data_IF_701778685658
#
_entry.id   IF_701778685658
#
_cell.length_a   1.000
_cell.length_b   1.000
_cell.length_c   1.000
_cell.angle_alpha   90.00
_cell.angle_beta   90.00
_cell.angle_gamma   90.00
#
_symmetry.space_group_name_H-M   'P 1'
#
loop_
_entity.id
_entity.type
_entity.pdbx_description
1 polymer ?
#
# COMPACT_ATOMS: atom_id res chain seq x y z
N UNK A 1 -32.29 22.59 -31.09
CA UNK A 1 -32.41 23.34 -29.97
C UNK A 1 -33.00 22.81 -28.28
N UNK A 2 -34.72 23.66 -28.67
CA UNK A 2 -35.28 23.58 -27.83
C UNK A 2 -35.93 21.72 -27.20
N UNK A 3 -36.01 21.11 -28.09
CA UNK A 3 -36.47 19.72 -27.61
C UNK A 3 -35.25 18.86 -26.53
N UNK A 4 -33.66 19.49 -27.37
CA UNK A 4 -32.67 19.03 -25.93
C UNK A 4 -32.79 19.86 -25.12
N UNK A 5 -33.16 20.64 -24.71
CA UNK A 5 -33.48 21.58 -23.74
C UNK A 5 -34.31 20.87 -22.68
N UNK A 6 -35.50 20.47 -23.47
CA UNK A 6 -36.21 20.09 -22.29
C UNK A 6 -36.00 18.57 -21.95
N UNK A 7 -35.28 18.08 -22.75
CA UNK A 7 -35.14 16.42 -22.30
C UNK A 7 -33.82 16.57 -21.22
N UNK A 8 -32.70 17.62 -21.33
CA UNK A 8 -31.75 18.05 -20.30
C UNK A 8 -32.32 18.16 -19.31
N UNK A 9 -33.70 19.26 -18.86
CA UNK A 9 -34.25 19.48 -17.94
C UNK A 9 -34.90 18.32 -17.20
N UNK A 10 -35.78 17.34 -17.66
CA UNK A 10 -36.32 15.90 -17.57
C UNK A 10 -35.62 15.18 -16.69
N UNK A 11 -34.36 14.77 -17.67
CA UNK A 11 -33.36 14.36 -17.23
C UNK A 11 -32.66 14.84 -15.98
N UNK A 12 -32.35 16.26 -15.94
CA UNK A 12 -31.90 16.76 -14.53
C UNK A 12 -32.74 16.14 -13.19
N UNK A 13 -34.39 16.76 -13.29
CA UNK A 13 -35.63 16.17 -12.65
C UNK A 13 -35.31 14.97 -11.79
N UNK A 14 -35.34 14.06 -12.93
CA UNK A 14 -35.16 13.05 -12.76
C UNK A 14 -33.79 12.36 -11.55
N UNK A 15 -32.77 12.91 -11.73
CA UNK A 15 -31.44 12.57 -11.45
C UNK A 15 -32.05 13.46 -9.82
N UNK A 16 -32.19 14.42 -9.51
CA UNK A 16 -32.19 14.93 -8.74
C UNK A 16 -33.18 14.31 -7.78
N UNK A 17 -34.07 13.74 -7.89
CA UNK A 17 -35.37 12.79 -7.19
C UNK A 17 -34.29 11.89 -7.19
N UNK A 18 -33.87 11.25 -7.92
CA UNK A 18 -33.28 9.72 -7.87
C UNK A 18 -31.87 9.66 -6.88
N UNK A 19 -31.15 10.80 -6.97
CA UNK A 19 -29.93 10.84 -6.09
C UNK A 19 -30.48 11.15 -4.97
N UNK A 20 -31.56 12.12 -4.51
CA UNK A 20 -31.70 12.59 -3.11
C UNK A 20 -32.26 11.22 -2.11
N UNK A 21 -33.40 10.14 -3.02
CA UNK A 21 -33.76 9.24 -2.33
C UNK A 21 -32.32 7.90 -2.83
N UNK A 22 -31.22 7.99 -3.28
CA UNK A 22 -30.55 7.04 -3.30
C UNK A 22 -29.67 7.66 -2.28
N UNK A 23 -29.24 8.52 -2.04
CA UNK A 23 -28.31 9.11 -1.04
C UNK A 23 -28.44 8.78 0.54
N UNK A 24 -29.99 8.72 0.63
CA UNK A 24 -30.38 8.36 1.99
C UNK A 24 -29.95 7.03 2.12
N UNK A 25 -30.73 6.04 1.56
CA UNK A 25 -30.11 5.12 1.46
C UNK A 25 -28.37 4.49 1.98
N UNK A 26 -28.13 5.19 0.72
CA UNK A 26 -26.58 4.69 0.78
C UNK A 26 -25.99 5.45 1.91
N UNK A 27 -26.32 6.73 2.40
CA UNK A 27 -25.78 6.87 3.74
C UNK A 27 -26.40 6.24 5.06
N UNK A 28 -27.25 5.79 4.96
CA UNK A 28 -27.63 4.30 6.29
C UNK A 28 -26.72 3.06 5.70
N UNK A 29 -26.58 2.67 4.79
CA UNK A 29 -25.83 1.06 4.43
C UNK A 29 -24.55 1.73 4.53
N UNK A 30 -23.77 2.99 4.40
CA UNK A 30 -22.36 3.49 4.44
C UNK A 30 -22.70 2.94 6.26
N UNK A 31 -23.08 3.98 7.16
CA UNK A 31 -23.19 3.73 8.33
C UNK A 31 -23.75 2.45 9.11
N UNK A 32 -24.26 1.84 8.78
CA UNK A 32 -24.28 0.00 9.07
C UNK A 32 -23.00 -0.70 9.03
N UNK A 33 -22.41 -0.53 7.87
CA UNK A 33 -21.13 -1.30 6.83
C UNK A 33 -19.76 -0.75 8.08
N UNK A 34 -19.92 0.97 8.18
CA UNK A 34 -18.80 1.48 9.09
C UNK A 34 -19.06 0.83 10.50
N UNK A 35 -19.80 0.41 11.48
CA UNK A 35 -20.62 -0.49 12.17
C UNK A 35 -19.85 -1.33 12.40
N UNK A 36 -20.00 -2.23 11.50
CA UNK A 36 -20.33 -3.05 11.24
C UNK A 36 -18.30 -3.67 11.04
N UNK A 37 -18.05 -2.60 10.34
CA UNK A 37 -16.27 -2.72 10.61
C UNK A 37 -15.34 -2.50 11.79
N UNK A 38 -16.12 -1.61 12.72
CA UNK A 38 -15.20 -1.24 13.68
C UNK A 38 -15.47 -2.13 14.41
N UNK A 39 -16.46 -3.05 14.53
CA UNK A 39 -16.91 -4.23 15.71
C UNK A 39 -15.71 -4.99 15.14
N UNK A 40 -15.72 -5.68 14.05
CA UNK A 40 -14.66 -6.34 13.46
C UNK A 40 -13.24 -5.89 13.52
N UNK A 41 -12.49 -4.74 13.90
CA UNK A 41 -11.58 -4.51 14.22
C UNK A 41 -11.15 -4.47 15.68
N UNK A 42 -12.21 -4.07 16.45
CA UNK A 42 -12.56 -4.53 17.99
C UNK A 42 -12.08 -6.15 18.03
N UNK A 43 -13.18 -6.99 17.79
CA UNK A 43 -12.68 -8.47 17.30
C UNK A 43 -11.18 -8.66 17.48
N UNK A 44 -10.69 -8.09 16.16
CA UNK A 44 -9.35 -8.30 15.73
C UNK A 44 -8.07 -8.09 17.02
N UNK A 45 -8.41 -6.97 17.45
CA UNK A 45 -7.50 -6.58 18.30
C UNK A 45 -7.42 -7.29 19.72
N UNK A 46 -8.82 -7.57 19.90
CA UNK A 46 -9.45 -8.94 20.74
C UNK A 46 -8.10 -10.69 21.16
N UNK A 47 -7.98 -10.25 19.28
CA UNK A 47 -7.41 -11.75 18.92
C UNK A 47 -5.96 -11.48 19.07
N UNK A 48 -5.55 -10.55 19.09
CA UNK A 48 -4.08 -10.30 18.93
C UNK A 48 -3.58 -10.25 17.26
N UNK A 49 -4.86 -9.76 16.45
CA UNK A 49 -4.01 -9.40 15.60
C UNK A 49 -4.50 -7.54 14.98
N UNK A 50 -3.30 -7.41 14.21
CA UNK A 50 -2.91 -5.78 14.18
C UNK A 50 -4.46 -4.96 13.57
N UNK A 51 -4.82 -5.84 12.81
CA UNK A 51 -6.52 -5.06 12.23
C UNK A 51 -6.95 -5.97 11.05
N UNK A 52 -8.40 -5.60 11.21
CA UNK A 52 -9.87 -6.37 10.51
C UNK A 52 -9.27 -7.56 9.01
N UNK A 53 -8.37 -6.32 8.95
CA UNK A 53 -7.49 -7.13 7.26
C UNK A 53 -6.71 -8.31 7.94
N UNK A 54 -6.15 -8.35 8.83
CA UNK A 54 -4.73 -9.10 9.16
C UNK A 54 -5.76 -9.88 9.79
N UNK A 55 -7.27 -10.00 10.15
CA UNK A 55 -7.66 -11.06 10.67
C UNK A 55 -8.42 -12.13 9.73
N UNK A 56 -9.35 -11.07 8.30
CA UNK A 56 -9.10 -11.44 7.00
C UNK A 56 -8.40 -12.40 6.71
N UNK A 57 -7.17 -12.09 6.75
CA UNK A 57 -6.00 -12.75 5.59
C UNK A 57 -6.01 -14.55 6.71
N UNK A 58 -5.97 -13.70 8.01
CA UNK A 58 -5.79 -15.17 8.36
C UNK A 58 -7.00 -16.27 8.60
N UNK A 59 -8.24 -15.98 8.20
CA UNK A 59 -9.25 -17.13 8.31
C UNK A 59 -9.36 -17.37 6.66
N UNK A 60 -8.85 -16.64 5.61
CA UNK A 60 -9.14 -17.24 4.35
C UNK A 60 -7.76 -17.52 3.60
N UNK A 61 -6.95 -16.80 4.17
CA UNK A 61 -5.44 -17.59 3.37
C UNK A 61 -5.48 -18.76 2.33
N UNK A 62 -6.05 -19.86 3.20
CA UNK A 62 -6.00 -21.09 2.39
C UNK A 62 -6.93 -20.77 1.23
N UNK A 63 -7.65 -20.01 0.52
CA UNK A 63 -8.53 -19.96 -0.23
C UNK A 63 -8.20 -18.90 -1.25
N UNK A 64 -7.30 -18.12 -0.69
CA UNK A 64 -6.32 -16.94 -1.81
C UNK A 64 -6.94 -15.88 -1.73
N UNK A 65 -6.59 -14.87 -2.13
CA UNK A 65 -7.52 -13.35 -2.28
C UNK A 65 -8.29 -13.15 -2.45
N UNK A 66 -8.91 -14.06 -3.79
CA UNK A 66 -10.18 -14.05 -4.21
C UNK A 66 -11.16 -14.59 -3.17
N UNK A 67 -10.62 -15.55 -2.67
CA UNK A 67 -12.07 -16.03 -1.93
C UNK A 67 -12.11 -14.70 -0.43
N UNK A 68 -10.87 -14.31 0.30
CA UNK A 68 -11.00 -13.24 1.23
C UNK A 68 -12.44 -12.14 0.49
N UNK A 69 -12.29 -11.81 -0.65
CA UNK A 69 -13.17 -10.80 -1.30
C UNK A 69 -14.60 -11.35 -1.06
N UNK A 70 -14.89 -12.94 -1.94
CA UNK A 70 -16.43 -13.35 -1.55
C UNK A 70 -16.70 -13.86 -0.02
N UNK A 71 -15.99 -14.09 1.15
CA UNK A 71 -16.03 -14.14 2.38
C UNK A 71 -16.55 -12.87 2.67
N UNK A 72 -16.02 -11.63 2.66
CA UNK A 72 -16.17 -10.31 3.34
C UNK A 72 -17.77 -9.85 2.35
N UNK A 73 -17.71 -10.00 0.79
CA UNK A 73 -19.34 -9.73 0.14
C UNK A 73 -19.92 -10.55 1.12
N UNK A 74 -20.18 -12.04 1.02
CA UNK A 74 -21.15 -12.72 1.85
C UNK A 74 -21.46 -12.32 3.15
N UNK A 75 -20.49 -12.47 3.98
CA UNK A 75 -20.77 -11.87 5.59
C UNK A 75 -21.14 -10.91 5.72
N UNK A 76 -20.59 -10.11 5.72
CA UNK A 76 -20.73 -8.60 5.49
C UNK A 76 -22.32 -8.06 4.74
N UNK A 77 -22.30 -8.41 3.75
CA UNK A 77 -23.43 -8.52 2.78
C UNK A 77 -24.95 -8.99 3.67
N UNK A 78 -24.74 -10.36 3.67
CA UNK A 78 -25.66 -10.72 4.71
C UNK A 78 -26.52 -10.11 6.11
N UNK A 79 -25.34 -9.73 6.93
CA UNK A 79 -25.33 -8.61 8.03
C UNK A 79 -25.81 -7.53 7.62
N UNK A 80 -25.85 -6.64 6.66
CA UNK A 80 -26.53 -5.56 6.36
C UNK A 80 -27.64 -5.73 6.25
N UNK A 81 -27.82 -6.92 5.33
CA UNK A 81 -29.07 -7.25 5.09
C UNK A 81 -30.65 -7.37 5.96
N UNK A 82 -29.61 -8.35 7.01
CA UNK A 82 -30.26 -8.26 8.60
C UNK A 82 -30.39 -6.81 9.27
N UNK A 83 -29.63 -6.34 9.12
CA UNK A 83 -29.91 -4.75 9.97
C UNK A 83 -30.86 -3.77 9.46
N UNK A 84 -30.63 -3.94 7.59
CA UNK A 84 -31.67 -3.07 7.25
C UNK A 84 -33.03 -3.86 7.28
N UNK A 85 -33.17 -4.81 7.33
CA UNK A 85 -34.56 -5.76 7.80
C UNK A 85 -34.98 -5.50 9.30
N UNK A 86 -34.17 -5.47 9.97
CA UNK A 86 -34.16 -5.35 11.59
C UNK A 86 -34.73 -3.87 11.77
N UNK A 87 -34.08 -2.42 11.03
CA UNK A 87 -34.36 -1.19 11.29
C UNK A 87 -35.25 -0.69 10.16
N UNK A 88 -36.23 -1.85 9.48
CA UNK A 88 -37.17 -1.56 8.22
C UNK A 88 -37.92 -0.64 8.62
N UNK A 89 -38.39 -0.76 9.68
CA UNK A 89 -39.41 0.23 10.28
C UNK A 89 -38.99 1.84 10.86
N UNK A 90 -37.74 1.78 11.83
CA UNK A 90 -37.39 3.10 12.02
C UNK A 90 -37.01 3.98 10.73
N UNK A 91 -36.31 2.93 10.10
CA UNK A 91 -35.17 3.43 8.75
C UNK A 91 -37.05 4.37 8.14
N UNK A 92 -38.21 3.38 7.98
CA UNK A 92 -39.30 4.48 7.30
C UNK A 92 -39.46 5.61 7.56
N UNK A 93 -39.51 5.92 9.15
CA UNK A 93 -40.17 6.47 10.44
C UNK A 93 -38.80 7.97 9.52
N UNK A 94 -37.37 7.39 9.91
CA UNK A 94 -36.67 8.35 9.74
C UNK A 94 -36.42 8.80 8.29
N UNK A 95 -36.51 7.99 7.23
CA UNK A 95 -36.84 8.71 5.83
C UNK A 95 -37.96 9.66 5.46
N UNK A 96 -38.95 9.02 6.04
CA UNK A 96 -40.36 10.47 5.93
C UNK A 96 -39.59 12.07 6.88
N UNK A 97 -38.89 11.48 7.69
CA UNK A 97 -38.63 13.00 8.63
C UNK A 97 -37.19 13.44 7.37
N UNK A 98 -36.24 12.75 6.59
CA UNK A 98 -35.47 13.49 5.67
C UNK A 98 -35.73 14.17 4.52
N UNK A 99 -36.73 13.27 4.10
CA UNK A 99 -37.57 13.51 3.41
C UNK A 99 -38.50 14.77 3.06
N UNK A 100 -39.06 15.12 4.41
CA UNK A 100 -39.56 16.42 4.95
C UNK A 100 -38.77 17.58 4.89
N UNK A 101 -37.58 17.17 5.54
CA UNK A 101 -36.35 18.23 6.03
C UNK A 101 -35.87 18.69 4.33
N UNK A 102 -35.51 17.67 3.43
CA UNK A 102 -35.20 17.85 2.22
C UNK A 102 -36.10 19.05 1.20
N UNK A 103 -37.62 18.55 1.54
CA UNK A 103 -39.13 18.95 0.95
C UNK A 103 -38.87 20.83 1.63
N UNK A 104 -38.28 21.17 2.88
CA UNK A 104 -37.95 22.32 3.65
C UNK A 104 -37.33 23.35 3.29
N UNK A 105 -36.15 22.13 2.42
CA UNK A 105 -34.75 23.08 2.10
C UNK A 105 -34.88 23.61 0.46
N UNK A 106 -35.37 22.61 -0.29
CA UNK A 106 -36.18 22.71 -1.34
C UNK A 106 -37.37 23.99 -1.65
N UNK A 107 -38.16 24.10 -0.82
CA UNK A 107 -39.28 25.20 -0.31
C UNK A 107 -38.28 26.26 -0.05
N UNK A 108 -37.43 26.63 0.96
CA UNK A 108 -36.61 27.83 1.26
C UNK A 108 -35.66 28.25 0.24
N UNK A 109 -35.29 27.18 -0.72
CA UNK A 109 -34.46 27.63 -1.49
C UNK A 109 -34.79 28.28 -3.01
N UNK A 110 -36.40 27.61 -3.02
CA UNK A 110 -37.12 28.26 -4.04
C UNK A 110 -37.46 29.48 -3.85
N UNK A 111 -38.07 29.73 -3.03
CA UNK A 111 -38.32 30.91 -2.44
C UNK A 111 -37.30 32.31 -2.18
N UNK A 112 -35.76 31.61 -1.72
CA UNK A 112 -34.59 32.56 -1.59
C UNK A 112 -34.26 33.00 -3.28
N UNK A 113 -34.75 31.92 -4.00
CA UNK A 113 -34.03 31.61 -5.47
C UNK A 113 -35.56 32.42 -6.52
N UNK A 114 -36.38 32.85 -6.64
CA UNK A 114 -37.47 32.91 -6.59
C UNK A 114 -37.15 34.50 -7.43
N UNK A 115 -36.64 35.74 -7.03
CA UNK A 115 -36.60 37.20 -7.21
C UNK A 115 -35.23 36.97 -7.87
N UNK A 116 -34.01 36.14 -8.04
CA UNK A 116 -32.62 36.40 -8.45
C UNK A 116 -32.40 35.46 -9.72
N UNK A 117 -32.59 35.29 -10.81
CA UNK A 117 -32.03 34.29 -11.87
C UNK A 117 -31.07 33.79 -11.36
N UNK A 118 -29.71 34.56 -11.11
CA UNK A 118 -28.38 34.36 -11.21
C UNK A 118 -28.05 33.32 -9.97
N UNK A 119 -29.03 33.96 -9.25
CA UNK A 119 -28.90 33.08 -7.89
C UNK A 119 -29.67 31.80 -7.65
N UNK A 120 -30.71 31.40 -8.43
CA UNK A 120 -31.05 30.10 -8.82
C UNK A 120 -30.45 29.23 -9.70
N UNK A 121 -29.85 30.23 -10.38
CA UNK A 121 -28.10 28.94 -10.74
C UNK A 121 -27.37 28.56 -10.61
N UNK A 122 -26.90 29.34 -9.74
CA UNK A 122 -25.70 29.18 -8.58
C UNK A 122 -26.05 27.96 -8.21
N UNK A 123 -27.36 28.48 -6.98
CA UNK A 123 -27.68 27.41 -6.15
C UNK A 123 -27.81 25.72 -6.87
N UNK A 124 -28.68 25.61 -8.14
CA UNK A 124 -28.80 24.36 -8.50
C UNK A 124 -27.05 23.85 -8.70
N UNK A 125 -26.18 24.61 -9.35
CA UNK A 125 -24.99 24.33 -9.55
C UNK A 125 -24.29 23.75 -7.93
N UNK A 126 -24.68 24.47 -7.15
CA UNK A 126 -24.13 23.96 -5.83
C UNK A 126 -24.64 22.84 -5.11
N UNK A 127 -26.18 22.90 -5.62
CA UNK A 127 -26.80 21.81 -5.05
C UNK A 127 -26.26 20.57 -5.39
N UNK A 128 -26.52 20.67 -6.83
CA UNK A 128 -26.48 19.09 -8.14
C UNK A 128 -24.57 19.03 -7.25
N UNK A 129 -23.83 19.89 -7.35
CA UNK A 129 -22.37 19.77 -6.72
C UNK A 129 -22.26 19.08 -5.36
N UNK A 130 -23.01 19.53 -4.45
CA UNK A 130 -23.09 18.94 -3.29
C UNK A 130 -23.69 17.71 -3.22
N UNK A 131 -24.86 17.25 -3.75
CA UNK A 131 -25.35 15.82 -4.11
C UNK A 131 -24.99 15.28 -5.27
N UNK A 132 -23.90 15.59 -5.81
CA UNK A 132 -22.88 14.90 -6.31
C UNK A 132 -21.42 14.52 -6.02
N UNK A 133 -20.98 15.64 -4.85
CA UNK A 133 -20.03 15.37 -4.29
C UNK A 133 -20.47 14.12 -2.92
N UNK A 134 -21.35 14.15 -2.42
CA UNK A 134 -21.53 13.15 -1.34
C UNK A 134 -22.02 11.82 -2.32
N UNK A 135 -22.92 11.79 -3.05
CA UNK A 135 -23.51 11.09 -3.72
C UNK A 135 -21.99 9.98 -4.44
N UNK A 136 -20.78 10.37 -5.04
CA UNK A 136 -20.20 10.01 -6.24
C UNK A 136 -19.00 9.08 -5.14
N UNK A 137 -18.40 9.39 -3.62
CA UNK A 137 -17.83 8.79 -2.60
C UNK A 137 -18.44 7.26 -2.63
N UNK A 138 -19.45 7.60 -2.69
CA UNK A 138 -20.33 6.33 -2.34
C UNK A 138 -20.87 5.24 -3.45
N UNK A 139 -21.39 6.15 -4.53
CA UNK A 139 -22.51 5.50 -5.16
C UNK A 139 -21.00 5.58 -6.22
N UNK A 140 -20.52 6.42 -7.34
CA UNK A 140 -19.50 6.22 -8.36
C UNK A 140 -18.00 5.97 -8.55
N UNK A 141 -17.17 6.42 -7.51
CA UNK A 141 -16.05 5.72 -7.18
C UNK A 141 -15.56 4.62 -5.70
N UNK A 142 -15.08 3.55 -6.02
CA UNK A 142 -14.17 3.15 -4.97
C UNK A 142 -12.73 3.14 -5.78
N UNK A 143 -12.28 3.84 -4.74
CA UNK A 143 -10.72 4.67 -5.75
C UNK A 143 -9.53 4.06 -5.03
N UNK A 144 -9.67 2.65 -3.67
CA UNK A 144 -8.40 2.40 -3.80
C UNK A 144 -8.31 0.89 -4.25
N UNK A 145 -9.13 0.89 -5.81
CA UNK A 145 -8.42 -0.25 -6.38
C UNK A 145 -7.88 0.29 -7.82
N UNK A 146 -6.89 -0.33 -7.80
CA UNK A 146 -6.05 0.26 -9.54
C UNK A 146 -7.09 -0.53 -10.53
N UNK A 147 -7.89 0.34 -11.13
CA UNK A 147 -8.16 0.24 -12.66
C UNK A 147 -9.91 -0.35 -12.37
N UNK A 148 -10.87 0.00 -13.29
CA UNK A 148 -11.51 0.36 -13.20
C UNK A 148 -12.58 -0.69 -14.72
N UNK A 149 -11.18 -1.28 -15.33
CA UNK A 149 -11.94 -2.16 -16.45
C UNK A 149 -11.24 -3.56 -16.37
N UNK A 150 -10.98 -4.35 -14.91
CA UNK A 150 -10.72 -5.50 -14.63
C UNK A 150 -11.84 -5.77 -13.54
N UNK A 151 -12.21 -7.10 -14.14
CA UNK A 151 -13.33 -7.69 -13.42
C UNK A 151 -12.88 -8.39 -12.05
N UNK A 152 -11.94 -8.42 -11.59
CA UNK A 152 -11.48 -8.40 -9.99
C UNK A 152 -11.77 -7.70 -9.45
N UNK A 153 -11.50 -6.00 -10.01
CA UNK A 153 -11.39 -4.77 -9.85
C UNK A 153 -12.58 -4.23 -8.64
N UNK A 154 -13.68 -4.97 -9.57
CA UNK A 154 -15.19 -4.69 -9.17
C UNK A 154 -15.47 -5.23 -8.13
N UNK A 155 -14.80 -6.92 -7.90
CA UNK A 155 -15.29 -7.42 -6.98
C UNK A 155 -14.61 -7.13 -5.50
N UNK A 156 -13.48 -6.46 -5.81
CA UNK A 156 -12.75 -5.96 -4.52
C UNK A 156 -13.51 -4.73 -3.70
N UNK A 157 -14.09 -3.74 -5.19
CA UNK A 157 -14.53 -3.07 -5.05
C UNK A 157 -15.85 -2.94 -3.87
N UNK A 158 -16.75 -3.73 -4.41
CA UNK A 158 -17.66 -4.70 -3.44
C UNK A 158 -17.45 -4.88 -2.18
N UNK A 159 -16.71 -5.69 -2.16
CA UNK A 159 -16.43 -6.33 -0.73
C UNK A 159 -15.66 -4.77 0.15
N UNK A 160 -15.11 -4.08 -0.53
CA UNK A 160 -14.77 -2.96 0.69
C UNK A 160 -15.64 -2.17 0.77
N UNK A 161 -17.23 -1.82 0.10
CA UNK A 161 -18.27 -0.72 0.32
C UNK A 161 -18.87 -1.51 1.41
N UNK A 162 -19.16 -2.98 1.37
CA UNK A 162 -20.01 -4.04 2.12
C UNK A 162 -20.01 -4.16 3.65
N UNK A 163 -18.37 -4.13 3.56
CA UNK A 163 -17.80 -4.18 4.52
C UNK A 163 -17.08 -3.01 5.44
N UNK A 164 -17.37 -1.88 5.02
CA UNK A 164 -17.07 -0.50 5.85
C UNK A 164 -15.90 0.23 5.21
N UNK A 165 -14.80 -0.76 4.91
CA UNK A 165 -13.72 0.04 4.63
C UNK A 165 -14.00 1.02 3.56
N UNK A 166 -14.98 1.20 2.93
CA UNK A 166 -15.17 2.28 2.15
C UNK A 166 -15.29 3.33 2.59
N UNK A 167 -16.25 3.40 3.24
CA UNK A 167 -16.77 4.02 4.46
C UNK A 167 -15.96 4.84 5.36
N UNK A 168 -15.33 4.29 6.19
CA UNK A 168 -13.83 5.19 7.19
C UNK A 168 -13.11 5.07 6.66
N UNK A 169 -12.34 4.85 5.13
CA UNK A 169 -12.18 5.62 4.47
C UNK A 169 -12.09 6.69 3.26
N UNK A 170 -13.25 7.47 3.20
CA UNK A 170 -13.92 8.46 2.33
C UNK A 170 -13.11 9.75 2.06
N UNK A 171 -12.95 10.22 3.18
CA UNK A 171 -11.65 11.44 3.01
C UNK A 171 -10.50 11.08 2.56
N UNK A 172 -10.03 9.83 2.19
CA UNK A 172 -8.79 9.08 2.32
C UNK A 172 -9.22 8.69 0.36
N UNK A 173 -10.05 8.23 0.07
CA UNK A 173 -10.51 7.91 -0.75
C UNK A 173 -11.00 9.21 -1.99
N UNK A 174 -11.47 10.40 -1.61
CA UNK A 174 -11.41 11.54 -2.62
C UNK A 174 -10.03 12.23 -2.14
N UNK A 175 -9.55 11.98 -1.39
CA UNK A 175 -8.02 12.50 -1.35
C UNK A 175 -6.81 11.70 -2.37
N UNK A 176 -7.30 10.82 -2.21
CA UNK A 176 -6.36 9.55 -2.98
C UNK A 176 -6.78 9.65 -4.41
N UNK A 177 -8.26 9.66 -5.19
CA UNK A 177 -8.54 10.29 -5.88
C UNK A 177 -8.04 11.15 -6.77
N UNK A 178 -8.00 12.31 -5.79
CA UNK A 178 -7.53 13.60 -6.25
C UNK A 178 -6.37 13.79 -6.76
N UNK A 179 -5.50 13.14 -5.75
CA UNK A 179 -3.92 12.79 -6.14
C UNK A 179 -3.67 11.76 -6.89
N UNK A 180 -4.28 10.72 -7.62
CA UNK A 180 -3.79 9.73 -8.74
C UNK A 180 -4.49 10.83 -10.27
N UNK A 181 -5.01 11.54 -10.34
CA UNK A 181 -5.39 12.77 -11.00
C UNK A 181 -4.19 13.14 -11.42
N UNK A 182 -3.65 14.02 -10.35
CA UNK A 182 -2.48 15.30 -10.40
C UNK A 182 -1.37 14.72 -10.19
N UNK A 183 -0.59 13.05 -9.95
CA UNK A 183 0.20 12.32 -9.58
C UNK A 183 1.18 13.12 -10.53
N UNK A 184 2.13 13.33 -10.56
CA UNK A 184 3.35 13.54 -11.12
C UNK A 184 4.05 12.26 -11.49
N UNK A 185 4.42 11.27 -12.71
CA UNK A 185 5.19 10.45 -12.35
C UNK A 185 6.55 10.20 -11.39
N UNK A 186 6.90 9.08 -11.30
CA UNK A 186 7.95 9.12 -10.58
C UNK A 186 9.21 9.29 -11.08
N UNK A 187 10.03 10.28 -11.05
CA UNK A 187 11.31 10.46 -12.44
C UNK A 187 12.47 9.17 -12.26
N UNK A 188 13.20 8.73 -13.00
CA UNK A 188 14.44 7.65 -12.59
C UNK A 188 15.70 8.28 -12.32
N UNK A 189 16.23 7.88 -11.29
CA UNK A 189 17.41 8.25 -10.70
C UNK A 189 18.36 7.76 -11.37
N UNK A 190 19.19 8.51 -12.04
CA UNK A 190 20.22 7.85 -12.98
C UNK A 190 21.40 7.57 -12.21
N UNK A 191 22.63 8.29 -12.80
CA UNK A 191 23.85 8.23 -12.01
C UNK A 191 24.58 6.65 -12.03
N UNK A 192 24.06 5.88 -12.63
CA UNK A 192 24.82 4.36 -12.68
C UNK A 192 24.90 4.21 -14.78
N UNK A 193 25.99 3.04 -15.27
CA UNK A 193 26.31 2.92 -16.18
C UNK A 193 25.64 1.53 -16.48
N UNK A 194 25.28 1.57 -17.98
CA UNK A 194 25.38 0.30 -18.45
C UNK A 194 25.49 -1.15 -18.21
N UNK A 195 27.24 -0.86 -18.03
CA UNK A 195 28.07 -1.95 -18.02
C UNK A 195 27.69 -2.15 -15.95
N UNK A 196 27.63 -1.40 -15.07
CA UNK A 196 27.28 -1.62 -13.45
C UNK A 196 25.97 -1.80 -13.23
N UNK A 197 24.82 -1.51 -14.09
CA UNK A 197 23.76 -2.29 -14.30
C UNK A 197 24.10 -3.79 -14.78
N UNK A 198 24.39 -3.92 -15.25
CA UNK A 198 24.72 -5.44 -16.08
C UNK A 198 25.49 -6.32 -15.14
N UNK A 199 26.39 -5.58 -14.14
CA UNK A 199 27.16 -6.39 -12.88
C UNK A 199 27.06 -6.49 -11.68
N UNK A 200 25.69 -5.74 -11.35
CA UNK A 200 25.11 -6.04 -10.59
C UNK A 200 24.18 -7.20 -10.76
N UNK A 201 24.76 -8.23 -9.88
CA UNK A 201 24.31 -9.91 -10.02
C UNK A 201 23.12 -9.61 -10.12
N UNK A 202 22.18 -11.01 -10.36
CA UNK A 202 21.02 -11.42 -9.66
C UNK A 202 21.21 -11.50 -8.07
N UNK A 203 20.59 -11.20 -7.37
CA UNK A 203 20.06 -11.62 -5.89
C UNK A 203 20.65 -12.96 -5.94
N UNK A 204 20.70 -13.91 -5.92
CA UNK A 204 20.96 -15.28 -6.36
C UNK A 204 22.53 -15.54 -5.74
N UNK A 205 23.68 -14.63 -6.24
CA UNK A 205 25.39 -14.62 -6.29
C UNK A 205 25.47 -15.11 -4.50
N UNK A 206 24.77 -14.01 -3.55
CA UNK A 206 25.12 -14.28 -2.16
C UNK A 206 26.32 -13.60 -1.83
N UNK A 207 27.31 -12.95 -2.81
CA UNK A 207 28.47 -12.57 -2.10
C UNK A 207 28.46 -11.52 -1.93
N UNK A 208 28.55 -10.79 -0.80
CA UNK A 208 28.71 -9.39 -0.79
C UNK A 208 30.11 -9.07 -1.32
N UNK A 209 30.66 -7.22 -1.26
CA UNK A 209 31.78 -7.42 -1.69
C UNK A 209 33.37 -7.59 -0.87
N UNK A 210 34.10 -8.15 -1.83
CA UNK A 210 35.46 -8.35 -1.08
C UNK A 210 35.61 -6.82 -0.78
N UNK A 211 36.01 -6.43 0.53
CA UNK A 211 36.55 -4.99 1.21
C UNK A 211 38.71 -5.36 0.37
N UNK A 212 38.97 -5.00 -0.41
CA UNK A 212 40.41 -4.10 -0.78
C UNK A 212 40.65 -3.58 0.79
N UNK A 213 41.41 -3.74 1.70
CA UNK A 213 41.83 -3.24 2.44
C UNK A 213 42.92 -1.60 1.88
N UNK A 214 42.27 -0.44 1.52
CA UNK A 214 43.14 0.95 1.35
C UNK A 214 43.29 2.23 2.43
N UNK A 215 44.24 2.19 3.15
CA UNK A 215 44.90 3.42 3.65
C UNK A 215 43.52 4.59 4.23
N UNK A 216 43.97 4.52 5.56
CA UNK A 216 43.00 5.92 5.94
C UNK A 216 43.19 6.58 5.23
N UNK A 217 42.09 7.53 4.77
CA UNK A 217 41.44 8.70 4.94
C UNK A 217 40.00 8.79 4.20
N UNK A 218 39.38 9.37 5.59
CA UNK A 218 37.87 9.00 5.20
C UNK A 218 36.91 10.07 4.11
N UNK A 219 36.24 9.77 3.01
CA UNK A 219 35.57 10.02 2.24
C UNK A 219 34.83 9.33 1.91
N UNK A 220 32.89 9.82 1.92
CA UNK A 220 31.97 9.08 1.46
C UNK A 220 33.03 8.72 0.00
N UNK A 221 32.07 7.56 -0.20
CA UNK A 221 32.51 7.16 -1.78
C UNK A 221 31.65 7.58 -3.29
N UNK A 222 31.94 8.74 -3.60
CA UNK A 222 31.52 8.95 -5.05
C UNK A 222 31.03 8.18 -5.45
N UNK A 223 29.63 8.34 -6.07
CA UNK A 223 28.53 7.64 -6.13
C UNK A 223 29.50 6.38 -7.76
N UNK A 224 30.56 6.56 -8.27
CA UNK A 224 31.47 5.87 -8.71
C UNK A 224 32.29 5.04 -7.31
N UNK A 225 31.30 4.33 -6.68
CA UNK A 225 31.84 3.54 -5.65
C UNK A 225 32.22 1.76 -5.92
N UNK A 226 32.69 0.82 -5.30
CA UNK A 226 32.33 -0.44 -5.52
C UNK A 226 31.05 -1.09 -5.69
N UNK A 227 29.98 -0.27 -5.50
CA UNK A 227 28.74 -0.63 -5.90
C UNK A 227 27.64 -0.03 -6.50
N UNK A 228 28.08 0.98 -7.63
CA UNK A 228 27.32 2.41 -7.63
C UNK A 228 25.40 2.28 -7.86
N UNK A 229 25.10 1.26 -8.04
CA UNK A 229 23.60 0.85 -8.34
C UNK A 229 23.25 1.15 -6.36
N UNK A 230 23.63 0.53 -5.28
CA UNK A 230 23.34 0.24 -4.20
C UNK A 230 23.94 1.96 -3.70
N UNK A 231 25.29 2.25 -3.66
CA UNK A 231 25.59 3.38 -3.03
C UNK A 231 25.07 4.50 -3.25
N UNK A 232 24.46 5.02 -4.60
CA UNK A 232 23.58 6.22 -4.91
C UNK A 232 22.44 6.52 -3.83
N UNK A 233 22.01 5.38 -2.94
CA UNK A 233 21.21 5.38 -2.08
C UNK A 233 22.05 6.19 -1.01
N UNK A 234 22.61 6.14 -0.28
CA UNK A 234 23.57 5.77 0.79
C UNK A 234 23.28 7.81 1.69
N UNK A 235 22.98 8.88 0.98
CA UNK A 235 22.75 9.86 1.15
C UNK A 235 21.44 9.57 2.44
N UNK A 236 20.02 9.16 1.35
CA UNK A 236 19.17 8.85 2.25
C UNK A 236 18.98 7.97 2.97
N UNK A 237 19.36 6.77 2.62
CA UNK A 237 19.75 5.61 4.03
C UNK A 237 20.48 6.21 5.22
N UNK A 238 21.51 7.08 5.03
CA UNK A 238 21.78 7.81 6.46
C UNK A 238 21.13 8.72 6.96
N UNK A 239 20.10 9.41 6.13
CA UNK A 239 18.85 10.00 6.70
C UNK A 239 17.81 9.36 7.28
N UNK A 240 17.66 8.36 6.60
CA UNK A 240 16.64 7.11 7.46
C UNK A 240 17.26 6.26 8.22
N UNK A 241 18.39 6.47 8.53
CA UNK A 241 19.09 6.01 9.74
C UNK A 241 19.07 6.15 11.24
N UNK A 242 18.81 7.88 10.84
CA UNK A 242 19.14 8.93 11.71
C UNK A 242 20.93 9.08 12.33
N UNK A 243 21.40 8.87 11.37
CA UNK A 243 22.95 8.53 11.55
C UNK A 243 23.31 8.09 12.60
N UNK A 244 23.59 6.59 12.66
CA UNK A 244 23.02 5.50 13.29
C UNK A 244 23.99 4.42 12.37
N UNK A 245 24.88 4.60 12.54
CA UNK A 245 25.96 3.30 11.31
C UNK A 245 25.57 2.13 11.04
N UNK A 246 24.62 1.54 12.65
CA UNK A 246 24.55 0.07 12.73
C UNK A 246 22.88 0.11 11.94
N UNK A 247 22.38 1.03 12.18
CA UNK A 247 20.71 0.96 11.25
C UNK A 247 21.61 1.24 9.53
N UNK A 248 22.82 2.32 9.78
CA UNK A 248 22.37 2.20 7.83
C UNK A 248 23.33 1.02 7.72
N UNK A 249 24.14 0.31 8.22
CA UNK A 249 24.26 -0.93 7.52
C UNK A 249 23.34 -2.07 7.61
N UNK A 250 22.16 -1.98 8.80
CA UNK A 250 20.86 -2.95 8.51
C UNK A 250 20.36 -2.50 7.27
N UNK A 251 19.62 -1.00 7.12
CA UNK A 251 18.76 -0.64 6.27
C UNK A 251 19.32 -0.83 4.25
N UNK A 252 20.38 -0.99 4.26
CA UNK A 252 21.15 -1.08 2.99
C UNK A 252 21.55 -2.63 3.03
N UNK A 253 21.41 -3.14 3.97
CA UNK A 253 21.42 -4.77 3.62
C UNK A 253 20.20 -5.14 3.27
N UNK A 254 18.71 -4.80 4.01
CA UNK A 254 17.75 -5.07 3.55
C UNK A 254 17.16 -4.92 2.08
N UNK A 255 17.69 -3.21 2.06
CA UNK A 255 17.39 -3.12 0.43
C UNK A 255 18.38 -3.71 -1.31
N UNK A 256 19.70 -3.72 0.10
CA UNK A 256 20.22 -4.80 -1.09
C UNK A 256 19.73 -6.76 -1.50
N UNK A 257 18.99 -6.64 -0.19
CA UNK A 257 19.02 -8.33 -0.20
C UNK A 257 16.94 -7.77 -1.43
N UNK A 258 16.72 -7.02 -1.21
CA UNK A 258 15.06 -6.64 -2.20
C UNK A 258 14.91 -6.25 -2.72
N UNK A 259 16.23 -5.29 -3.60
CA UNK A 259 15.77 -4.98 -4.94
C UNK A 259 17.24 -4.88 -5.63
N UNK A 260 18.37 -5.08 -4.45
CA UNK A 260 19.69 -4.64 -5.09
C UNK A 260 20.49 -3.11 -5.61
N UNK A 261 19.09 -2.27 -4.76
CA UNK A 261 19.49 -0.54 -5.23
C UNK A 261 18.86 -0.38 -6.84
N UNK A 262 17.78 -1.51 -7.40
CA UNK A 262 16.89 -1.03 -8.65
C UNK A 262 15.46 0.15 -8.36
N UNK A 263 15.60 0.92 -8.44
CA UNK A 263 14.61 2.12 -8.36
C UNK A 263 13.11 1.45 -8.31
N UNK A 264 12.99 0.57 -9.48
CA UNK A 264 11.56 0.34 -10.21
C UNK A 264 11.67 -1.16 -10.53
N UNK A 265 12.33 -2.36 -9.14
CA UNK A 265 11.93 -3.08 -9.19
C UNK A 265 10.84 -3.46 -8.34
N UNK A 266 10.38 -4.74 -9.51
CA UNK A 266 8.79 -5.68 -9.35
C UNK A 266 8.90 -6.25 -8.87
N UNK A 267 8.44 -7.45 -7.96
CA UNK A 267 8.59 -8.73 -8.04
C UNK A 267 7.63 -9.31 -8.83
N UNK A 268 7.65 -10.82 -8.85
CA UNK A 268 6.61 -11.58 -9.35
C UNK A 268 5.07 -11.40 -8.56
N UNK A 269 4.89 -10.80 -7.23
CA UNK A 269 3.81 -10.71 -7.11
C UNK A 269 3.61 -9.19 -6.78
N UNK A 270 3.80 -8.19 -7.38
CA UNK A 270 4.05 -6.91 -7.58
C UNK A 270 3.88 -6.26 -6.24
N UNK A 271 5.17 -7.02 -5.50
CA UNK A 271 5.59 -5.85 -4.47
C UNK A 271 7.15 -4.95 -5.07
N UNK A 272 7.27 -3.75 -4.75
CA UNK A 272 7.82 -2.81 -5.87
C UNK A 272 8.65 -2.10 -4.90
N UNK A 273 9.46 -1.13 -5.47
CA UNK A 273 10.68 -0.08 -5.23
C UNK A 273 11.32 -0.75 -4.46
N UNK A 274 12.67 0.28 -3.90
CA UNK A 274 13.58 0.03 -3.22
C UNK A 274 13.78 -0.90 -2.21
N UNK A 275 13.05 -0.98 -1.26
CA UNK A 275 12.58 -1.96 -0.60
C UNK A 275 11.22 -2.54 -0.39
N UNK A 276 10.99 -3.19 -1.99
CA UNK A 276 10.06 -4.52 -1.95
C UNK A 276 8.53 -4.39 -1.39
N UNK A 277 8.01 -3.08 -0.92
CA UNK A 277 6.81 -2.70 -0.58
C UNK A 277 5.67 -3.79 -0.95
N UNK A 278 4.89 -4.54 -0.94
CA UNK A 278 3.33 -4.82 -1.61
C UNK A 278 2.73 -3.90 -1.28
N UNK A 279 1.58 -4.03 -2.10
CA UNK A 279 0.52 -3.00 -2.28
C UNK A 279 -0.06 -2.86 -0.69
N UNK A 280 -0.56 -4.29 -0.26
CA UNK A 280 -1.47 -3.89 1.10
C UNK A 280 -0.66 -3.53 2.06
N UNK A 281 0.65 -4.15 2.38
CA UNK A 281 1.25 -3.31 3.43
C UNK A 281 1.68 -1.84 3.04
N UNK A 282 1.98 -1.39 1.87
CA UNK A 282 2.21 0.25 2.12
C UNK A 282 0.71 1.14 2.20
N UNK A 283 -0.10 0.05 2.01
CA UNK A 283 -1.38 1.05 2.53
C UNK A 283 -1.59 0.78 3.88
N UNK A 284 -1.30 -0.24 4.61
CA UNK A 284 -1.46 -0.34 5.65
C UNK A 284 -0.90 0.79 6.82
N UNK A 285 -1.34 1.33 8.17
CA UNK A 285 -0.29 2.07 8.69
C UNK A 285 0.91 1.30 9.53
N UNK A 286 1.76 1.91 9.94
CA UNK A 286 2.27 3.38 10.12
C UNK A 286 2.42 3.85 8.14
N UNK A 287 2.80 2.66 7.42
CA UNK A 287 3.47 2.98 6.21
C UNK A 287 2.67 4.40 5.32
N UNK A 288 1.36 4.15 4.97
CA UNK A 288 0.51 5.05 4.42
C UNK A 288 0.55 6.32 4.87
N UNK A 289 1.58 6.39 6.56
CA UNK A 289 1.36 8.09 6.38
C UNK A 289 3.00 8.82 5.71
N UNK A 290 3.90 7.31 5.10
CA UNK A 290 4.59 7.84 4.70
C UNK A 290 4.32 7.84 2.86
N UNK A 291 4.10 6.94 2.72
CA UNK A 291 3.66 6.79 1.43
C UNK A 291 2.63 7.62 0.47
N UNK A 292 1.29 7.74 1.27
CA UNK A 292 0.81 9.20 0.87
C UNK A 292 -0.66 7.78 0.64
N UNK A 293 -1.85 8.66 1.18
CA UNK A 293 -3.16 8.48 0.75
C UNK A 293 -3.26 8.43 -0.96
N UNK A 294 -3.68 7.01 -1.56
CA UNK A 294 -3.79 7.02 -2.69
C UNK A 294 -2.97 7.00 -3.72
N UNK A 295 -1.56 7.29 -3.09
CA UNK A 295 -0.49 6.86 -4.01
C UNK A 295 0.53 5.40 -4.07
N UNK A 296 -0.70 4.25 -3.83
CA UNK A 296 -0.44 2.89 -3.68
C UNK A 296 -0.78 2.36 -4.90
N UNK A 297 -0.90 1.84 -6.19
CA UNK A 297 -1.47 1.04 -6.82
C UNK A 297 -1.30 -0.34 -7.26
N UNK A 298 -1.90 -1.09 -7.34
CA UNK A 298 -1.96 -2.41 -7.80
C UNK A 298 -1.38 -3.09 -8.97
N UNK A 299 0.26 -3.37 -9.29
CA UNK A 299 0.23 -3.33 -10.66
C UNK A 299 -0.44 -4.09 -11.25
N UNK A 300 -0.44 -4.43 -12.60
CA UNK A 300 -1.07 -4.93 -13.54
C UNK A 300 -0.16 -6.28 -14.01
N UNK A 301 -0.23 -7.19 -13.45
CA UNK A 301 0.31 -8.77 -14.12
C UNK A 301 -0.31 -9.56 -14.41
N UNK A 302 -0.70 -9.89 -15.93
CA UNK A 302 -0.68 -10.59 -16.39
C UNK A 302 -0.26 -11.97 -16.56
N UNK A 303 -0.13 -12.64 -14.91
CA UNK A 303 1.33 -13.50 -14.86
C UNK A 303 2.49 -13.05 -14.28
N UNK A 304 3.55 -13.64 -14.14
CA UNK A 304 4.62 -13.23 -13.29
C UNK A 304 5.22 -11.54 -13.65
N UNK A 305 4.53 -10.60 -12.96
CA UNK A 305 5.34 -9.59 -13.18
C UNK A 305 6.93 -8.92 -13.76
N UNK A 306 6.97 -9.03 -14.93
CA UNK A 306 8.39 -8.87 -15.46
C UNK A 306 8.40 -7.56 -17.03
N UNK A 307 9.42 -6.94 -16.08
CA UNK A 307 10.31 -6.01 -16.83
C UNK A 307 11.60 -6.34 -17.24
N UNK A 308 11.28 -6.46 -18.71
CA UNK A 308 12.67 -6.70 -20.00
C UNK A 308 13.82 -6.34 -19.35
N UNK A 309 15.06 -6.60 -19.61
CA UNK A 309 16.60 -6.46 -19.24
C UNK A 309 16.93 -5.31 -19.76
N UNK A 310 16.02 -4.68 -21.15
CA UNK A 310 16.62 -3.69 -21.50
C UNK A 310 15.69 -2.25 -21.20
N UNK A 311 14.11 -2.44 -21.04
CA UNK A 311 13.52 -1.62 -19.81
C UNK A 311 14.19 -1.17 -18.61
N UNK A 312 14.16 -2.38 -17.73
CA UNK A 312 14.74 -2.04 -16.70
C UNK A 312 16.21 -1.49 -16.66
N UNK A 313 17.22 -1.90 -17.70
CA UNK A 313 18.18 -0.91 -17.69
C UNK A 313 18.36 0.61 -17.84
N UNK A 314 17.57 0.30 -18.72
CA UNK A 314 17.02 2.43 -19.18
C UNK A 314 16.14 3.11 -18.13
N UNK A 315 15.60 2.15 -17.47
CA UNK A 315 14.92 2.78 -16.07
C UNK A 315 16.04 3.05 -15.04
N UNK A 316 17.32 2.11 -14.74
CA UNK A 316 18.43 2.61 -13.85
C UNK A 316 19.36 3.45 -13.97
N UNK A 317 19.49 3.74 -15.25
CA UNK A 317 20.47 4.39 -16.13
C UNK A 317 20.03 5.64 -15.86
N UNK A 318 18.82 6.22 -15.64
CA UNK A 318 18.11 7.63 -16.32
C UNK A 318 17.53 7.88 -17.88
N UNK A 319 18.17 6.85 -18.83
CA UNK A 319 17.92 6.90 -19.94
C UNK A 319 16.39 7.32 -20.28
N UNK A 320 15.30 6.57 -19.57
CA UNK A 320 14.22 6.69 -19.92
C UNK A 320 13.19 6.84 -18.30
N UNK A 321 12.13 7.57 -18.34
CA UNK A 321 11.14 7.81 -17.14
C UNK A 321 9.96 6.49 -16.89
N UNK A 322 9.75 5.82 -15.75
CA UNK A 322 8.56 4.97 -15.84
C UNK A 322 7.11 5.42 -16.70
N UNK A 323 6.76 6.36 -17.10
CA UNK A 323 6.09 6.94 -17.75
C UNK A 323 6.20 6.94 -19.32
N UNK A 324 7.70 6.55 -19.68
CA UNK A 324 8.11 6.30 -20.88
C UNK A 324 7.88 5.07 -21.63
N UNK A 325 8.18 4.20 -20.53
CA UNK A 325 8.04 2.39 -20.56
C UNK A 325 6.90 2.18 -21.20
N UNK A 326 5.74 2.50 -21.26
CA UNK A 326 4.52 2.30 -21.18
C UNK A 326 3.72 1.37 -20.81
N UNK A 327 3.67 0.01 -21.90
CA UNK A 327 3.65 -0.97 -21.39
C UNK A 327 4.53 -2.13 -21.13
N UNK A 328 5.68 -2.19 -20.87
CA UNK A 328 6.66 -2.22 -20.84
C UNK A 328 6.84 -2.39 -19.32
N UNK A 329 6.14 -1.53 -18.53
CA UNK A 329 6.40 -1.43 -17.09
C UNK A 329 4.86 -1.59 -16.68
N UNK A 330 4.91 -2.62 -15.76
CA UNK A 330 3.86 -3.44 -15.26
C UNK A 330 2.76 -2.26 -14.27
N UNK A 331 3.36 -1.30 -13.61
CA UNK A 331 2.84 -0.57 -12.71
C UNK A 331 2.44 1.06 -12.58
N UNK A 332 1.92 1.47 -11.86
CA UNK A 332 1.49 3.02 -12.27
C UNK A 332 3.15 3.82 -12.47
N UNK A 333 2.96 4.58 -12.88
CA UNK A 333 4.81 5.24 -12.89
C UNK A 333 4.43 6.24 -11.68
N UNK A 334 3.42 6.65 -11.21
CA UNK A 334 2.93 7.28 -10.35
C UNK A 334 3.37 6.87 -8.76
N UNK A 335 3.42 5.81 -8.93
CA UNK A 335 3.50 4.77 -7.72
C UNK A 335 4.39 5.26 -6.24
N UNK A 336 4.00 5.74 -5.47
CA UNK A 336 4.47 6.22 -4.30
C UNK A 336 5.87 5.66 -3.82
N UNK A 337 5.67 4.06 -4.46
CA UNK A 337 6.64 3.06 -3.96
C UNK A 337 8.35 3.05 -4.60
N UNK A 338 7.70 3.53 -5.87
CA UNK A 338 9.21 3.65 -6.61
C UNK A 338 10.35 4.82 -5.98
N UNK A 339 9.43 6.09 -5.51
CA UNK A 339 9.68 7.21 -4.77
C UNK A 339 11.04 6.86 -3.50
N UNK A 340 12.30 6.98 -4.11
CA UNK A 340 13.36 6.45 -3.28
C UNK A 340 13.46 6.72 -2.01
N UNK A 341 13.29 7.51 -1.87
CA UNK A 341 13.00 8.58 -0.64
C UNK A 341 11.68 7.81 0.75
N UNK A 342 10.53 8.15 -0.52
CA UNK A 342 9.49 7.22 0.63
C UNK A 342 9.78 5.70 1.09
N UNK A 343 10.05 4.87 0.07
CA UNK A 343 10.64 3.48 -0.22
C UNK A 343 12.06 3.28 0.89
N UNK A 344 12.57 4.13 0.70
CA UNK A 344 13.95 3.94 1.78
C UNK A 344 13.22 4.71 3.35
N UNK A 345 12.59 5.62 3.71
CA UNK A 345 11.90 5.76 4.94
C UNK A 345 10.84 4.73 5.40
N UNK A 346 9.82 4.56 4.74
CA UNK A 346 8.86 3.10 5.24
C UNK A 346 10.00 1.72 5.24
N UNK A 347 10.90 1.53 4.49
CA UNK A 347 11.48 0.60 5.06
C UNK A 347 12.37 0.48 6.54
N UNK A 348 13.14 1.96 6.35
CA UNK A 348 13.59 2.55 7.96
C UNK A 348 12.84 2.19 8.82
N UNK A 349 11.15 2.87 8.79
CA UNK A 349 10.08 2.46 9.79
C UNK A 349 9.77 1.22 10.06
N UNK A 350 9.74 0.33 8.71
CA UNK A 350 9.30 -1.39 9.35
C UNK A 350 10.86 -2.35 9.79
N UNK A 351 11.73 -1.54 9.40
CA UNK A 351 13.25 -2.26 10.24
C UNK A 351 13.15 -2.02 11.42
N UNK A 352 13.31 -0.81 12.46
CA UNK A 352 12.95 -0.51 13.37
C UNK A 352 11.83 -0.84 14.31
N UNK A 353 10.43 -1.49 13.63
CA UNK A 353 9.87 -1.81 14.05
C UNK A 353 9.60 -3.20 14.64
N UNK A 354 10.56 -3.88 13.32
CA UNK A 354 10.97 -5.35 14.02
C UNK A 354 12.19 -5.53 14.58
N UNK A 355 12.92 -4.55 14.76
CA UNK A 355 13.96 -4.62 15.64
C UNK A 355 13.75 -4.34 17.19
N UNK A 356 12.71 -4.07 17.53
CA UNK A 356 12.46 -3.41 18.78
C UNK A 356 11.88 -4.76 19.25
N UNK A 357 10.84 -5.33 18.07
CA UNK A 357 10.19 -6.14 18.41
C UNK A 357 10.93 -7.62 18.34
N UNK A 358 12.17 -8.13 18.04
CA UNK A 358 13.17 -9.24 17.89
C UNK A 358 14.70 -8.46 18.29
N UNK A 359 14.57 -7.78 19.57
CA UNK A 359 15.60 -7.34 19.87
C UNK A 359 17.41 -7.43 19.02
N UNK A 360 16.77 -6.86 17.91
CA UNK A 360 17.49 -6.66 16.67
C UNK A 360 18.45 -7.96 16.20
N UNK A 361 17.73 -9.43 16.40
CA UNK A 361 18.46 -10.43 16.08
C UNK A 361 18.18 -10.86 13.98
N UNK A 362 18.50 -10.61 13.50
CA UNK A 362 18.50 -9.84 11.91
C UNK A 362 17.90 -10.97 11.20
N UNK A 363 18.07 -12.24 11.67
CA UNK A 363 16.98 -13.36 11.14
C UNK A 363 15.34 -13.22 11.24
N UNK A 364 15.20 -12.69 12.63
CA UNK A 364 13.71 -12.89 13.07
C UNK A 364 13.25 -11.70 12.21
N UNK A 365 14.22 -10.54 12.57
CA UNK A 365 13.67 -9.24 11.47
C UNK A 365 13.18 -9.55 10.14
N UNK A 366 14.58 -10.76 9.15
CA UNK A 366 13.75 -10.64 7.69
C UNK A 366 13.05 -11.24 7.48
N UNK A 367 12.50 -12.70 8.84
CA UNK A 367 11.93 -13.17 8.74
C UNK A 367 9.89 -12.39 8.67
N UNK A 368 10.34 -11.68 9.60
CA UNK A 368 8.87 -10.47 9.94
C UNK A 368 8.86 -9.90 8.72
N UNK A 369 9.90 -9.08 7.98
CA UNK A 369 10.03 -8.06 7.18
C UNK A 369 9.09 -8.81 5.97
N UNK A 370 9.66 -9.94 5.20
CA UNK A 370 9.44 -11.65 4.09
C UNK A 370 7.95 -11.68 4.28
N UNK A 371 8.30 -12.57 5.48
CA UNK A 371 6.82 -13.30 6.17
C UNK A 371 5.79 -13.06 6.65
N UNK A 372 6.14 -12.02 7.69
CA UNK A 372 5.33 -10.76 7.93
C UNK A 372 5.54 -11.30 9.79
N UNK A 373 5.33 -10.54 10.67
CA UNK A 373 5.88 -10.04 11.38
C UNK A 373 5.49 -11.08 13.00
N UNK A 374 4.06 -11.93 12.68
CA UNK A 374 3.41 -12.35 13.25
C UNK A 374 4.18 -14.40 12.89
N UNK A 375 4.60 -14.37 11.83
CA UNK A 375 5.45 -15.36 11.87
C UNK A 375 6.45 -15.51 12.51
N UNK A 376 7.76 -14.36 12.83
CA UNK A 376 8.47 -14.31 13.05
C UNK A 376 8.53 -14.27 14.94
N UNK A 377 7.35 -14.20 15.26
CA UNK A 377 6.75 -13.89 16.63
C UNK A 377 6.26 -15.19 17.02
N UNK A 378 5.76 -16.28 15.83
CA UNK A 378 5.88 -17.56 16.25
C UNK A 378 6.83 -18.19 16.75
N UNK A 379 7.98 -18.14 15.80
CA UNK A 379 9.55 -18.42 16.00
C UNK A 379 9.58 -17.94 17.62
N UNK A 380 10.18 -16.53 17.57
CA UNK A 380 10.58 -15.98 18.58
C UNK A 380 9.71 -16.67 20.16
N UNK A 381 9.06 -16.71 19.86
CA UNK A 381 7.90 -17.37 21.23
C UNK A 381 8.51 -18.76 21.46
N UNK A 382 8.40 -19.76 20.39
CA UNK A 382 9.00 -20.81 20.37
C UNK A 382 10.69 -21.42 21.12
N UNK A 383 11.01 -19.88 20.91
CA UNK A 383 12.94 -19.88 21.21
C UNK A 383 12.67 -19.09 22.62
N UNK A 384 11.86 -19.20 23.49
CA UNK A 384 11.84 -18.55 24.74
C UNK A 384 12.18 -16.77 24.40
N UNK A 385 11.66 -16.29 23.40
CA UNK A 385 12.18 -14.78 23.07
C UNK A 385 13.54 -14.47 23.00
N UNK A 386 14.22 -15.85 22.88
CA UNK A 386 15.99 -14.94 23.34
C UNK A 386 16.65 -14.21 21.46
N UNK A 387 17.21 -13.41 21.72
CA UNK A 387 17.41 -12.49 20.61
C UNK A 387 18.59 -13.21 20.20
N UNK A 388 19.61 -13.63 20.49
CA UNK A 388 20.39 -14.07 20.27
C UNK A 388 20.34 -15.87 19.85
N UNK A 389 19.46 -16.18 19.49
CA UNK A 389 18.96 -17.20 18.36
C UNK A 389 19.98 -17.14 17.16
N UNK A 390 20.45 -18.38 17.11
CA UNK A 390 21.31 -18.93 16.17
C UNK A 390 20.01 -19.43 14.23
N UNK A 391 20.92 -19.39 13.42
CA UNK A 391 20.18 -19.41 12.11
C UNK A 391 19.71 -21.64 12.63
N UNK A 392 20.36 -22.41 13.23
CA UNK A 392 20.06 -23.53 13.66
C UNK A 392 18.71 -23.64 14.32
N UNK A 393 18.96 -22.27 15.24
CA UNK A 393 17.94 -22.61 16.69
C UNK A 393 16.14 -22.36 15.66
N UNK A 394 16.37 -21.10 14.94
CA UNK A 394 15.17 -21.02 13.96
C UNK A 394 14.71 -21.92 13.14
N UNK A 395 15.50 -22.48 12.69
CA UNK A 395 15.20 -24.03 11.33
C UNK A 395 14.14 -24.86 12.47
N UNK A 396 14.60 -24.91 13.43
CA UNK A 396 13.51 -26.20 14.28
C UNK A 396 12.19 -25.70 14.31
N UNK A 397 12.26 -24.41 14.23
CA UNK A 397 10.60 -23.70 14.24
C UNK A 397 10.16 -23.17 13.52
N UNK A 398 10.78 -22.61 12.21
CA UNK A 398 9.97 -21.89 11.50
C UNK A 398 9.22 -22.40 10.43
N UNK A 399 8.89 -23.60 9.62
CA UNK A 399 8.30 -24.38 9.48
C UNK A 399 6.66 -24.32 9.73
N UNK A 400 7.08 -25.05 11.12
CA UNK A 400 5.96 -24.86 11.83
C UNK A 400 5.23 -23.63 12.52
N UNK A 401 5.89 -22.14 12.38
CA UNK A 401 5.60 -21.11 13.12
C UNK A 401 4.52 -20.60 11.35
N UNK A 402 5.43 -20.89 10.06
CA UNK A 402 4.49 -20.87 8.72
C UNK A 402 2.79 -21.46 8.39
N UNK A 403 2.90 -22.59 9.36
CA UNK A 403 1.70 -23.70 8.53
C UNK A 403 0.32 -22.76 9.26
N UNK A 404 0.16 -22.30 9.96
CA UNK A 404 -1.37 -21.10 9.87
C UNK A 404 -1.24 -20.29 8.59
N UNK A 405 0.00 -20.01 7.90
CA UNK A 405 0.12 -18.90 6.91
C UNK A 405 0.04 -19.61 5.44
N UNK A 406 0.48 -21.07 5.56
CA UNK A 406 1.00 -21.06 4.25
C UNK A 406 0.89 -22.60 4.22
N UNK A 407 0.01 -23.50 4.81
CA UNK A 407 -0.42 -24.71 4.82
C UNK A 407 0.58 -25.95 4.28
N UNK A 408 0.57 -26.23 3.20
CA UNK A 408 0.97 -27.28 2.48
C UNK A 408 2.46 -26.70 1.99
N UNK A 409 2.45 -25.27 1.73
CA UNK A 409 4.04 -24.79 0.91
C UNK A 409 4.33 -24.51 2.17
N UNK A 410 4.57 -24.60 4.03
CA UNK A 410 5.06 -23.83 4.66
C UNK A 410 6.58 -24.79 4.43
N UNK A 411 6.76 -26.08 4.67
CA UNK A 411 7.82 -26.84 4.55
C UNK A 411 9.10 -26.72 3.73
N UNK A 412 8.38 -25.64 2.12
CA UNK A 412 9.30 -25.55 1.17
C UNK A 412 10.00 -24.20 1.56
N UNK A 413 8.61 -23.18 1.63
CA UNK A 413 8.69 -21.82 2.27
C UNK A 413 9.77 -21.69 3.03
N UNK A 414 9.95 -22.33 4.50
CA UNK A 414 10.85 -22.01 5.21
C UNK A 414 12.12 -22.65 4.97
N UNK A 415 12.23 -23.99 3.64
CA UNK A 415 13.14 -24.03 3.78
C UNK A 415 14.17 -23.31 2.42
N UNK A 416 13.46 -22.40 1.66
CA UNK A 416 13.75 -21.36 1.09
C UNK A 416 14.64 -20.25 1.50
N UNK A 417 13.52 -20.24 2.54
CA UNK A 417 14.49 -18.58 3.40
C UNK A 417 15.60 -18.92 4.25
N UNK A 418 15.48 -20.30 4.52
CA UNK A 418 16.84 -20.76 5.60
C UNK A 418 17.96 -20.96 4.71
N UNK A 419 17.54 -21.46 3.27
CA UNK A 419 19.06 -21.57 2.48
C UNK A 419 19.61 -20.53 1.85
N UNK A 420 18.67 -19.51 1.32
CA UNK A 420 19.17 -18.67 0.25
C UNK A 420 18.85 -16.88 1.23
N UNK A 421 17.70 -17.09 1.57
CA UNK A 421 17.64 -15.30 1.97
C UNK A 421 18.00 -15.00 3.19
N UNK A 422 18.17 -16.02 4.41
CA UNK A 422 18.76 -15.43 5.84
C UNK A 422 19.94 -15.79 5.81
N UNK A 423 21.33 -16.72 5.07
CA UNK A 423 22.41 -16.47 5.26
C UNK A 423 23.33 -15.01 4.46
N UNK A 424 22.30 -14.77 3.31
CA UNK A 424 22.42 -13.32 2.43
C UNK A 424 21.88 -12.60 3.18
N UNK A 425 20.99 -12.13 4.13
CA UNK A 425 20.67 -10.77 4.73
C UNK A 425 21.93 -10.63 5.53
N UNK A 426 22.07 -11.66 6.55
CA UNK A 426 23.12 -11.94 7.71
C UNK A 426 24.80 -10.98 7.13
N UNK A 427 24.94 -11.95 5.94
CA UNK A 427 26.04 -11.44 5.22
C UNK A 427 26.10 -10.46 4.29
N UNK A 428 25.02 -9.67 3.65
CA UNK A 428 25.06 -8.04 3.47
C UNK A 428 25.07 -7.19 4.69
N UNK A 429 24.31 -7.74 5.87
CA UNK A 429 24.68 -6.90 6.75
C UNK A 429 26.07 -6.91 7.44
N UNK A 430 26.54 -7.69 7.98
CA UNK A 430 28.04 -8.06 7.83
C UNK A 430 28.96 -7.23 7.30
N UNK A 431 29.04 -7.43 6.01
CA UNK A 431 29.53 -6.20 4.80
C UNK A 431 29.47 -5.31 4.82
N UNK A 432 28.11 -4.13 5.15
CA UNK A 432 27.98 -3.15 5.66
C UNK A 432 28.53 -2.50 7.01
N UNK A 433 28.66 -3.34 8.24
CA UNK A 433 28.45 -2.97 9.38
C UNK A 433 30.49 -3.02 9.78
N UNK A 434 30.89 -3.14 8.43
CA UNK A 434 32.63 -2.82 8.39
C UNK A 434 32.44 -1.66 7.17
N UNK A 435 31.54 -1.03 6.97
CA UNK A 435 32.16 0.12 6.18
C UNK A 435 31.64 1.39 6.91
N UNK A 436 32.05 2.59 7.13
CA UNK A 436 31.95 3.47 7.63
C UNK A 436 31.38 4.35 6.98
N UNK A 437 30.02 4.82 7.35
CA UNK A 437 28.25 5.82 6.54
C UNK A 437 29.40 7.03 6.25
N UNK A 438 29.09 7.82 5.36
CA UNK A 438 29.54 9.10 5.25
C UNK A 438 28.94 10.33 5.82
N UNK A 439 29.39 11.25 6.74
CA UNK A 439 28.85 12.57 7.28
C UNK A 439 28.00 13.45 5.98
N UNK A 440 26.85 14.00 6.61
CA UNK A 440 26.05 14.74 5.96
C UNK A 440 26.48 15.83 4.93
N UNK A 441 25.99 15.99 3.59
CA UNK A 441 26.95 17.20 3.15
C UNK A 441 26.54 18.42 3.89
N UNK A 442 27.70 19.25 4.23
CA UNK A 442 27.51 20.42 4.71
C UNK A 442 26.67 21.25 3.96
N UNK A 443 25.40 22.51 3.97
CA UNK A 443 24.85 22.85 3.32
C UNK A 443 25.91 23.93 2.94
N UNK A 444 26.20 24.33 2.00
CA UNK A 444 26.87 25.25 1.09
C UNK A 444 25.67 26.65 1.29
N UNK A 445 25.96 27.59 2.18
CA UNK A 445 25.62 28.92 2.50
C UNK A 445 25.61 29.38 1.22
#
# INVERSE_FOLDING_TARGET
MKFIKILLRIAKGIYDILASYLLGWVLVFALFSLGLHLGLESVARLQNYDSADALWRALSYAYGERAILWMRLLVFGALNAGLVYLFRRPLRATQHFIESGIDTLIEFFQHFSQNRPRARTLGHLVFSATVTSLLIPFVLQPTLVADYRNRGAWLERGANLVDGSASRYVADSVIGLYRKFYASPVESVGGVSDSEVASAGDPQDGRPPSSTPHGSTHYPPTPASAQPLMDRWDPIIWRAAKNDPERFAMLKAFMWVESAGRQFAVSTTGCSGLMQFCAGTARARPFREIFGVGQITTCKCDGPCRIDKQTRQSLETGAINASEAGDAFPCDPADARFNPERSIFAGAAYVAQLSERFGGNIYLMYIGYNSGPAVASRVYQRLGRRADASLSDIELHLAAAMRPYYANASARRARSLLRTHLPKINRAYLGYQNQTPAPAPVAMR
#
